data_IF_835242755876
#
_entry.id   IF_835242755876
#
_cell.length_a   1.000
_cell.length_b   1.000
_cell.length_c   1.000
_cell.angle_alpha   90.00
_cell.angle_beta   90.00
_cell.angle_gamma   90.00
#
_symmetry.space_group_name_H-M   'P 1'
#
loop_
_entity.id
_entity.type
_entity.pdbx_description
1 polymer ?
#
# COMPACT_ATOMS: atom_id res chain seq x y z
N UNK A 1 0.60 27.12 -0.01
CA UNK A 1 1.43 26.15 0.11
C UNK A 1 1.12 24.92 0.26
N UNK A 2 1.18 23.68 -0.76
CA UNK A 2 0.18 21.95 -0.34
C UNK A 2 0.99 21.86 1.53
N UNK A 3 -0.24 21.27 1.73
CA UNK A 3 0.37 20.43 2.84
C UNK A 3 0.57 18.73 3.08
N UNK A 4 1.29 18.26 4.20
CA UNK A 4 1.56 16.99 3.85
C UNK A 4 1.92 16.68 5.78
N UNK A 5 1.80 15.60 6.06
CA UNK A 5 1.51 14.95 7.23
C UNK A 5 3.28 14.52 7.45
N UNK A 6 3.53 15.13 9.06
CA UNK A 6 5.26 14.82 9.25
C UNK A 6 5.58 14.47 10.28
N UNK A 7 6.22 13.79 10.50
CA UNK A 7 7.16 13.66 12.31
C UNK A 7 8.45 13.67 12.44
N UNK A 8 8.60 14.59 13.41
CA UNK A 8 9.96 14.65 13.57
C UNK A 8 10.25 13.88 15.18
N UNK A 9 9.95 13.05 15.56
CA UNK A 9 10.02 12.50 16.23
C UNK A 9 9.23 10.87 16.29
N UNK A 10 10.15 9.67 16.62
CA UNK A 10 9.43 8.75 16.77
C UNK A 10 7.90 8.88 17.49
N UNK A 11 6.83 7.92 17.85
CA UNK A 11 5.75 8.43 18.87
C UNK A 11 4.75 7.66 18.59
N UNK A 12 3.10 7.78 19.05
CA UNK A 12 2.27 7.50 18.71
C UNK A 12 1.92 8.54 17.62
N UNK A 13 0.46 8.32 17.56
CA UNK A 13 0.03 8.98 16.61
C UNK A 13 -0.40 10.93 16.55
N UNK A 14 0.17 10.82 17.85
CA UNK A 14 0.16 12.63 18.55
C UNK A 14 1.86 13.07 17.38
N UNK A 15 2.33 12.73 17.42
CA UNK A 15 3.85 12.86 16.51
C UNK A 15 3.64 13.33 15.05
N UNK A 16 2.24 12.94 14.62
CA UNK A 16 2.08 13.44 13.16
C UNK A 16 1.60 14.62 13.05
N UNK A 17 2.00 15.35 12.47
CA UNK A 17 1.85 16.89 12.26
C UNK A 17 1.42 17.28 10.85
N UNK A 18 0.27 18.13 10.39
CA UNK A 18 -0.07 18.93 8.87
C UNK A 18 0.58 19.60 9.50
N UNK A 19 1.98 19.88 8.21
CA UNK A 19 2.96 20.98 8.20
C UNK A 19 2.48 21.46 6.54
N UNK A 20 2.56 22.73 5.98
CA UNK A 20 2.82 23.39 4.70
C UNK A 20 4.25 22.73 4.16
N UNK A 21 4.47 22.47 3.52
CA UNK A 21 5.78 22.16 2.95
C UNK A 21 6.33 22.62 1.33
N UNK A 22 6.94 22.75 0.54
CA UNK A 22 7.70 23.91 0.01
C UNK A 22 7.51 22.49 -1.03
N UNK A 23 6.86 22.13 -2.14
CA UNK A 23 6.97 21.19 -3.14
C UNK A 23 7.75 21.81 -4.51
N UNK A 24 8.83 21.93 -5.01
CA UNK A 24 9.43 22.42 -6.60
C UNK A 24 9.15 21.58 -7.46
N UNK A 25 9.80 22.30 -8.56
CA UNK A 25 9.75 21.77 -9.91
C UNK A 25 10.28 19.52 -9.97
N UNK A 26 10.08 19.64 -10.56
CA UNK A 26 10.03 17.68 -10.78
C UNK A 26 12.04 17.78 -11.19
N UNK A 27 12.83 17.04 -10.46
CA UNK A 27 14.08 16.76 -11.55
C UNK A 27 13.80 15.86 -12.67
N UNK A 28 15.03 15.57 -13.21
CA UNK A 28 14.98 15.02 -14.38
C UNK A 28 14.05 13.60 -14.93
N UNK A 29 14.31 12.67 -13.83
CA UNK A 29 13.58 11.77 -13.84
C UNK A 29 12.23 11.26 -12.73
N UNK A 30 11.33 12.71 -12.25
CA UNK A 30 10.98 12.52 -11.13
C UNK A 30 9.35 13.40 -12.04
N UNK A 31 8.30 12.47 -11.20
CA UNK A 31 6.83 13.62 -11.23
C UNK A 31 6.48 14.48 -10.18
N UNK A 32 5.84 15.01 -10.69
CA UNK A 32 4.68 16.26 -9.36
C UNK A 32 3.18 15.47 -9.52
N UNK A 33 2.84 15.33 -8.62
CA UNK A 33 2.12 14.62 -8.54
C UNK A 33 1.24 15.26 -7.07
N UNK A 34 -0.42 15.17 -7.88
CA UNK A 34 -1.47 15.97 -6.75
C UNK A 34 -2.36 14.68 -6.48
N UNK A 35 -2.36 14.30 -5.41
CA UNK A 35 -2.95 13.50 -4.58
C UNK A 35 -4.52 13.47 -4.81
N UNK A 36 -5.58 12.33 -4.91
CA UNK A 36 -6.56 12.51 -4.62
C UNK A 36 -6.83 11.25 -3.65
N UNK A 37 -6.38 10.50 -3.51
CA UNK A 37 -6.32 9.08 -2.43
C UNK A 37 -5.32 8.94 -2.18
N UNK A 38 -4.86 8.55 -0.76
CA UNK A 38 -3.39 7.85 -0.24
C UNK A 38 -4.25 6.71 0.64
N UNK A 39 -3.38 5.33 0.28
CA UNK A 39 -3.20 4.15 0.98
C UNK A 39 -2.46 4.37 2.50
N UNK A 40 -3.44 3.44 3.42
CA UNK A 40 -2.88 3.50 4.77
C UNK A 40 -2.95 2.21 4.91
N UNK A 41 -1.24 1.82 5.08
CA UNK A 41 -1.22 0.25 5.60
C UNK A 41 0.08 0.18 6.92
N UNK A 42 0.03 -0.91 7.50
CA UNK A 42 0.56 -1.20 8.72
C UNK A 42 2.42 -1.12 8.54
N UNK A 43 2.55 -1.05 7.78
CA UNK A 43 4.28 -0.53 7.71
C UNK A 43 4.14 1.25 7.78
N UNK A 44 2.84 2.70 7.57
CA UNK A 44 3.34 3.23 8.03
C UNK A 44 3.48 3.38 10.08
N UNK A 45 2.53 2.31 10.43
CA UNK A 45 2.53 2.59 12.00
C UNK A 45 4.21 2.11 12.03
N UNK A 46 5.19 1.43 11.60
CA UNK A 46 6.63 0.61 12.14
C UNK A 46 7.41 1.82 11.73
N UNK A 47 7.22 2.58 10.95
CA UNK A 47 7.76 3.82 10.64
C UNK A 47 7.39 5.00 11.34
N UNK A 48 6.51 5.39 11.78
CA UNK A 48 6.03 6.50 13.11
C UNK A 48 6.51 5.67 14.06
N UNK A 49 6.44 4.74 14.13
CA UNK A 49 6.88 4.19 16.07
C UNK A 49 8.46 3.82 15.96
N UNK A 50 9.01 3.69 15.04
CA UNK A 50 10.55 3.69 14.70
C UNK A 50 11.33 2.15 14.59
N UNK A 51 10.28 1.33 14.81
CA UNK A 51 9.97 0.22 14.35
C UNK A 51 11.74 -0.39 13.43
N UNK A 52 10.34 0.63 12.06
CA UNK A 52 11.32 0.67 10.92
C UNK A 52 11.79 2.19 10.87
N UNK A 53 13.29 2.45 11.04
CA UNK A 53 13.81 3.89 11.45
C UNK A 53 13.90 4.45 9.88
N UNK A 54 13.79 5.84 9.91
CA UNK A 54 13.50 7.12 8.37
C UNK A 54 14.27 8.13 9.30
N UNK A 55 15.28 8.50 8.35
CA UNK A 55 15.62 9.96 8.74
C UNK A 55 14.57 11.36 8.80
N UNK A 56 15.07 12.09 9.76
CA UNK A 56 14.06 13.04 10.57
C UNK A 56 14.39 14.25 10.39
N UNK A 57 13.63 14.90 10.01
CA UNK A 57 11.68 14.79 9.89
C UNK A 57 11.36 14.10 8.42
N UNK A 58 10.25 13.41 8.58
CA UNK A 58 10.07 12.52 7.42
C UNK A 58 8.22 12.75 7.30
N UNK A 59 8.11 12.50 5.85
CA UNK A 59 7.46 12.22 5.41
C UNK A 59 6.81 10.89 5.92
N UNK A 60 5.21 10.24 5.74
CA UNK A 60 4.77 8.97 5.55
C UNK A 60 3.95 8.91 4.79
N UNK A 61 3.66 7.33 4.50
CA UNK A 61 3.06 6.74 3.78
C UNK A 61 3.97 6.36 2.74
N UNK A 62 3.14 5.33 2.24
CA UNK A 62 3.54 4.52 0.77
C UNK A 62 2.80 4.39 -0.61
N UNK A 63 1.46 4.55 0.16
CA UNK A 63 1.00 4.29 -1.44
C UNK A 63 -0.06 5.60 -1.31
N UNK A 64 -0.53 5.83 -2.97
CA UNK A 64 -1.13 6.66 -3.07
C UNK A 64 -1.44 7.35 -4.90
N UNK A 65 -2.67 7.36 -5.02
CA UNK A 65 -3.02 7.52 -6.68
C UNK A 65 -3.59 9.54 -6.63
N UNK A 66 -3.25 9.73 -7.88
CA UNK A 66 -3.55 11.26 -8.07
C UNK A 66 -3.77 11.20 -9.35
N UNK A 67 -3.28 13.11 -9.72
CA UNK A 67 -3.24 13.44 -11.08
C UNK A 67 -1.73 13.96 -11.40
N UNK A 68 -0.72 13.47 -12.35
CA UNK A 68 0.42 14.54 -12.53
C UNK A 68 0.12 15.52 -12.94
N UNK A 69 0.79 16.51 -12.12
CA UNK A 69 0.75 18.04 -12.44
C UNK A 69 2.19 18.97 -13.28
N UNK A 70 3.07 17.71 -13.43
CA UNK A 70 4.22 18.12 -13.61
C UNK A 70 5.66 17.09 -14.18
N UNK A 71 5.87 16.77 -15.09
CA UNK A 71 7.22 15.51 -15.60
C UNK A 71 8.26 16.28 -15.72
N UNK A 72 9.50 15.65 -14.85
CA UNK A 72 10.95 16.17 -15.58
C UNK A 72 11.30 15.61 -17.41
N UNK A 73 12.26 16.21 -17.63
CA UNK A 73 12.97 16.19 -19.02
C UNK A 73 13.40 15.39 -19.51
N UNK A 74 13.69 14.05 -18.74
CA UNK A 74 13.69 12.79 -18.86
C UNK A 74 12.39 11.76 -18.84
N UNK A 75 11.45 12.06 -18.41
CA UNK A 75 10.08 11.17 -18.37
C UNK A 75 9.75 11.20 -20.32
N UNK A 76 9.45 9.39 -20.58
CA UNK A 76 9.08 9.60 -21.50
C UNK A 76 7.35 9.17 -21.47
N UNK A 77 6.91 8.39 -20.36
CA UNK A 77 5.71 7.68 -20.56
C UNK A 77 5.01 8.58 -20.05
N UNK A 78 5.26 9.72 -19.18
CA UNK A 78 3.92 10.73 -18.32
C UNK A 78 4.10 11.84 -18.83
N UNK A 79 2.79 12.37 -18.48
CA UNK A 79 2.84 14.02 -18.77
C UNK A 79 1.42 14.45 -17.72
N UNK A 80 1.39 15.52 -18.37
CA UNK A 80 0.45 16.40 -16.88
C UNK A 80 -0.93 16.23 -17.32
N UNK A 81 -1.86 15.70 -16.60
CA UNK A 81 -3.29 15.30 -16.90
C UNK A 81 -3.38 13.59 -16.87
N UNK A 82 -2.10 12.69 -16.93
CA UNK A 82 -1.97 11.54 -16.71
C UNK A 82 -2.60 11.48 -14.79
N UNK A 83 -3.74 10.47 -15.01
CA UNK A 83 -4.26 9.38 -13.58
C UNK A 83 -3.28 8.59 -13.37
N UNK A 84 -2.29 8.50 -12.06
CA UNK A 84 -1.72 7.34 -11.50
C UNK A 84 -1.61 6.75 -10.04
N UNK A 85 -1.40 5.81 -9.99
CA UNK A 85 -1.09 5.03 -9.05
C UNK A 85 0.42 4.50 -8.36
N UNK A 86 0.65 4.70 -7.28
CA UNK A 86 1.39 3.57 -6.98
C UNK A 86 1.71 3.03 -5.45
N UNK A 87 2.82 2.14 -5.74
CA UNK A 87 2.99 1.51 -3.83
C UNK A 87 4.48 1.62 -3.72
N UNK A 88 4.90 1.34 -3.10
CA UNK A 88 6.74 1.73 -1.99
C UNK A 88 7.43 3.34 -2.31
N UNK A 89 8.33 2.98 -1.77
CA UNK A 89 9.35 4.16 -1.64
C UNK A 89 9.89 4.68 -2.73
N UNK A 90 10.07 6.14 -2.79
CA UNK A 90 10.18 6.79 -1.04
C UNK A 90 9.02 7.03 -0.03
N UNK A 91 8.83 7.34 0.85
CA UNK A 91 8.02 7.66 1.89
C UNK A 91 7.35 9.51 1.49
N UNK A 92 6.09 9.47 2.31
CA UNK A 92 5.28 10.74 1.87
C UNK A 92 4.11 10.35 1.50
N UNK A 93 3.73 9.62 1.38
CA UNK A 93 2.05 9.66 0.38
C UNK A 93 1.47 10.23 0.84
N UNK A 94 1.46 10.56 2.02
CA UNK A 94 0.07 11.29 3.18
C UNK A 94 0.65 12.78 2.81
N UNK A 95 0.49 13.22 1.74
CA UNK A 95 0.90 14.74 1.55
C UNK A 95 -0.18 14.93 -0.07
N UNK A 96 -1.00 16.28 0.11
CA UNK A 96 -1.82 16.51 -1.48
C UNK A 96 -0.70 17.14 -2.45
N UNK A 97 0.40 16.98 -2.45
CA UNK A 97 1.42 17.18 -3.73
C UNK A 97 2.49 16.79 -3.27
N UNK A 98 3.29 15.74 -3.88
CA UNK A 98 4.88 15.30 -3.37
C UNK A 98 5.55 15.32 -5.02
N UNK A 99 6.58 15.41 -4.86
CA UNK A 99 7.44 14.61 -6.06
C UNK A 99 8.07 13.17 -5.58
N UNK A 100 7.81 12.51 -6.74
CA UNK A 100 7.96 10.71 -6.81
C UNK A 100 8.94 10.53 -7.76
N UNK A 101 9.80 9.48 -7.85
CA UNK A 101 10.48 9.16 -9.39
C UNK A 101 9.32 8.48 -10.07
N UNK A 102 9.67 8.80 -11.05
CA UNK A 102 8.20 8.66 -12.44
C UNK A 102 8.52 7.16 -12.81
N UNK A 103 9.35 6.72 -12.60
CA UNK A 103 8.88 5.19 -12.82
C UNK A 103 8.15 4.19 -11.83
N UNK A 104 8.06 4.59 -10.39
CA UNK A 104 6.95 4.26 -9.25
C UNK A 104 5.60 4.48 -9.68
N UNK A 105 5.55 5.08 -10.61
CA UNK A 105 3.63 5.39 -11.43
C UNK A 105 3.65 5.12 -12.09
N UNK A 106 1.96 4.01 -11.78
CA UNK A 106 1.80 3.44 -12.98
C UNK A 106 0.06 4.15 -13.38
N UNK A 107 -0.12 4.13 -14.65
CA UNK A 107 -0.69 4.42 -15.69
C UNK A 107 -2.43 4.10 -14.65
N UNK A 108 -3.66 4.86 -14.05
CA UNK A 108 -4.42 4.50 -13.45
C UNK A 108 -5.87 4.44 -14.41
N UNK A 109 -6.22 3.14 -14.60
CA UNK A 109 -7.33 3.33 -16.03
C UNK A 109 -8.50 4.33 -15.27
N UNK A 110 -9.01 4.70 -16.65
CA UNK A 110 -10.54 5.27 -16.38
C UNK A 110 -11.19 4.70 -15.58
N UNK A 111 -11.52 3.19 -15.59
CA UNK A 111 -13.05 2.38 -15.22
C UNK A 111 -12.28 2.82 -13.56
N UNK A 112 -11.11 2.83 -12.64
CA UNK A 112 -10.85 2.86 -11.13
C UNK A 112 -10.72 3.72 -11.15
N UNK A 113 -11.39 4.26 -9.86
CA UNK A 113 -11.37 5.47 -9.08
C UNK A 113 -10.14 5.83 -8.50
N UNK A 114 -9.62 6.88 -7.97
CA UNK A 114 -8.43 7.00 -7.37
C UNK A 114 -8.17 6.63 -6.16
N UNK A 115 -9.66 6.16 -5.07
CA UNK A 115 -9.51 5.49 -3.87
C UNK A 115 -9.12 3.97 -4.41
N UNK A 116 -9.82 3.48 -5.36
CA UNK A 116 -9.52 2.30 -5.48
C UNK A 116 -8.03 2.09 -5.88
N UNK A 117 -7.56 3.05 -6.47
CA UNK A 117 -5.98 2.93 -7.14
C UNK A 117 -4.78 2.98 -5.59
N UNK A 118 -5.39 4.46 -4.84
CA UNK A 118 -5.15 4.19 -3.79
C UNK A 118 -5.25 2.99 -2.30
N UNK A 119 -5.91 1.97 -2.77
CA UNK A 119 -6.13 0.78 -1.83
C UNK A 119 -5.64 -0.57 -2.30
N UNK A 120 -5.55 -0.66 -3.80
CA UNK A 120 -5.42 -1.62 -4.29
C UNK A 120 -3.31 -2.13 -4.23
N UNK A 121 -3.00 -1.06 -4.59
CA UNK A 121 -1.47 -1.27 -5.05
C UNK A 121 -0.33 -2.15 -4.47
N UNK A 122 -0.02 -0.88 -2.60
CA UNK A 122 0.35 -2.27 -1.96
C UNK A 122 0.19 -3.28 -1.39
N UNK A 123 -1.40 -3.61 -0.98
CA UNK A 123 -1.73 -4.99 -0.61
C UNK A 123 -1.72 -5.85 -1.75
N UNK A 124 -2.67 -5.52 -3.29
CA UNK A 124 -2.15 -6.22 -4.39
C UNK A 124 -0.72 -6.54 -4.91
N UNK A 125 0.18 -5.85 -4.67
CA UNK A 125 1.22 -6.19 -5.29
C UNK A 125 1.89 -7.57 -4.40
N UNK A 126 1.57 -6.98 -3.24
CA UNK A 126 2.15 -7.75 -1.69
C UNK A 126 1.50 -9.17 -1.93
N UNK A 127 0.48 -9.41 -2.61
CA UNK A 127 -0.08 -10.75 -2.75
C UNK A 127 0.08 -11.26 -4.19
N UNK A 128 0.43 -10.42 -4.99
CA UNK A 128 0.94 -10.66 -6.05
C UNK A 128 2.26 -11.97 -5.99
N UNK A 129 3.09 -10.89 -5.30
CA UNK A 129 4.33 -11.52 -5.42
C UNK A 129 4.90 -13.19 -4.28
N UNK A 130 4.15 -13.15 -3.22
CA UNK A 130 3.99 -13.61 -2.62
C UNK A 130 3.26 -15.04 -2.88
N UNK A 131 2.32 -15.03 -3.75
CA UNK A 131 2.15 -16.04 -4.30
C UNK A 131 2.36 -16.55 -5.72
N UNK A 132 3.12 -15.64 -6.58
CA UNK A 132 3.38 -16.27 -7.70
C UNK A 132 4.92 -16.23 -8.08
N UNK A 133 5.79 -15.53 -7.04
CA UNK A 133 7.59 -15.27 -7.20
C UNK A 133 8.03 -15.87 -6.25
N UNK A 134 7.43 -15.15 -4.81
CA UNK A 134 8.39 -15.99 -3.68
C UNK A 134 8.46 -17.90 -3.58
N UNK A 135 6.65 -18.02 -3.69
CA UNK A 135 6.38 -19.24 -3.77
C UNK A 135 5.13 -19.22 -5.10
N UNK A 136 5.29 -20.02 -6.22
CA UNK A 136 4.50 -19.94 -7.20
C UNK A 136 3.51 -21.39 -6.37
N UNK A 137 2.47 -20.55 -6.03
CA UNK A 137 1.22 -21.34 -5.57
C UNK A 137 0.78 -21.95 -6.97
N UNK A 138 0.12 -23.87 -6.73
CA UNK A 138 -0.08 -24.47 -7.62
C UNK A 138 -1.38 -25.11 -7.22
N UNK A 139 -2.55 -25.15 -7.84
CA UNK A 139 -3.49 -26.12 -7.61
C UNK A 139 -3.24 -27.20 -6.67
N UNK A 140 -3.79 -27.59 -5.76
CA UNK A 140 -3.86 -28.83 -5.10
C UNK A 140 -2.63 -28.42 -3.72
N UNK A 141 -2.02 -27.21 -3.80
CA UNK A 141 -0.89 -26.71 -2.81
C UNK A 141 -1.87 -26.35 -1.75
N UNK A 142 -1.32 -26.77 -0.25
CA UNK A 142 -2.13 -26.25 1.07
C UNK A 142 -1.01 -24.67 1.76
N UNK A 143 -1.40 -23.83 1.48
CA UNK A 143 -0.65 -22.89 2.45
C UNK A 143 -1.29 -22.18 3.81
N UNK A 144 -0.14 -21.61 4.15
CA UNK A 144 -0.67 -20.91 5.94
C UNK A 144 -0.15 -19.71 5.52
N UNK A 145 -1.61 -18.52 5.90
CA UNK A 145 -1.25 -16.90 5.99
C UNK A 145 -1.43 -16.83 7.16
N UNK A 146 -0.58 -15.91 7.68
CA UNK A 146 -1.27 -15.01 9.09
C UNK A 146 -1.93 -13.77 8.77
N UNK A 147 -2.83 -13.43 9.76
CA UNK A 147 -3.23 -12.27 9.71
C UNK A 147 -4.00 -12.42 8.12
N UNK A 148 -4.89 -13.88 8.18
CA UNK A 148 -5.59 -13.65 6.98
C UNK A 148 -7.01 -12.42 7.09
N UNK A 149 -7.34 -11.54 7.84
CA UNK A 149 -8.98 -11.43 7.62
C UNK A 149 -7.94 -9.42 7.32
N UNK A 150 -6.75 -9.58 7.67
CA UNK A 150 -5.98 -8.70 6.89
C UNK A 150 -6.11 -7.78 5.41
N UNK A 151 -5.87 -6.95 5.14
CA UNK A 151 -5.62 -6.40 3.62
C UNK A 151 -5.28 -7.28 2.76
N UNK A 152 -3.83 -7.59 2.71
CA UNK A 152 -3.15 -8.38 2.41
C UNK A 152 -3.28 -10.11 2.24
N UNK A 153 -4.26 -10.24 4.04
CA UNK A 153 -4.95 -11.50 3.84
C UNK A 153 -5.90 -11.69 3.13
N UNK A 154 -7.05 -10.96 2.68
CA UNK A 154 -8.63 -11.23 2.31
C UNK A 154 -8.06 -11.78 0.86
N UNK A 155 -7.02 -10.80 0.47
CA UNK A 155 -6.50 -10.82 -1.44
C UNK A 155 -6.03 -12.23 -1.71
N UNK A 156 -5.02 -12.48 -0.69
CA UNK A 156 -4.55 -14.02 -0.42
C UNK A 156 -5.30 -15.36 -0.42
N UNK A 157 -6.00 -14.85 0.20
CA UNK A 157 -7.28 -15.93 0.35
C UNK A 157 -8.15 -16.36 -0.72
N UNK A 158 -8.27 -14.95 -1.40
CA UNK A 158 -8.99 -15.07 -2.72
C UNK A 158 -8.75 -15.75 -3.60
N UNK A 159 -7.45 -15.38 -4.06
CA UNK A 159 -6.50 -15.48 -5.57
C UNK A 159 -5.90 -16.34 -4.61
N UNK A 160 -5.00 -17.56 -4.29
CA UNK A 160 -5.02 -18.61 -3.61
C UNK A 160 -5.62 -19.71 -4.03
N UNK A 161 -7.22 -19.50 -3.61
CA UNK A 161 -8.60 -19.90 -3.92
C UNK A 161 -8.62 -20.28 -4.89
N UNK A 162 -8.88 -19.35 -6.30
CA UNK A 162 -8.79 -19.56 -7.12
C UNK A 162 -7.88 -20.10 -7.98
N UNK A 163 -6.48 -19.99 -7.46
CA UNK A 163 -5.08 -20.82 -8.36
C UNK A 163 -4.94 -22.08 -7.68
N UNK A 164 -6.65 -22.77 -7.18
CA UNK A 164 -7.02 -24.33 -6.69
C UNK A 164 -6.30 -24.55 -5.33
N UNK A 165 -5.20 -23.54 -4.29
CA UNK A 165 -5.08 -23.98 -3.57
C UNK A 165 -5.76 -24.36 -2.44
N UNK A 166 -5.67 -25.40 -0.80
CA UNK A 166 -6.18 -24.53 0.25
C UNK A 166 -5.39 -23.77 1.44
N UNK A 167 -6.37 -23.02 1.76
CA UNK A 167 -6.39 -21.85 2.90
C UNK A 167 -6.26 -22.23 3.62
N UNK A 168 -5.49 -22.65 5.04
CA UNK A 168 -5.13 -22.14 6.25
C UNK A 168 -4.87 -20.46 6.69
N UNK A 169 -6.01 -20.27 7.24
CA UNK A 169 -5.47 -18.43 7.95
C UNK A 169 -5.60 -18.33 9.43
N UNK A 170 -4.37 -17.34 9.90
CA UNK A 170 -4.63 -17.22 11.54
C UNK A 170 -5.33 -15.62 11.79
N UNK A 171 -6.42 -15.90 12.53
CA UNK A 171 -6.99 -14.66 12.47
C UNK A 171 -7.40 -14.66 14.36
N UNK A 172 -7.22 -13.46 14.59
CA UNK A 172 -7.79 -13.09 16.43
C UNK A 172 -8.99 -12.97 16.77
N UNK A 173 -10.16 -13.53 16.79
CA UNK A 173 -11.67 -13.06 16.84
C UNK A 173 -12.36 -14.13 15.56
N UNK A 174 -13.26 -14.64 16.24
CA UNK A 174 -14.52 -15.44 15.51
C UNK A 174 -15.09 -14.32 14.24
N UNK A 175 -14.78 -13.32 14.45
CA UNK A 175 -15.69 -12.16 13.32
C UNK A 175 -14.57 -11.98 12.30
N UNK A 176 -13.45 -11.92 12.65
CA UNK A 176 -11.89 -12.01 11.20
C UNK A 176 -12.37 -13.61 10.78
N UNK A 177 -12.40 -14.39 12.01
CA UNK A 177 -12.61 -16.17 11.22
C UNK A 177 -13.92 -16.06 10.22
N UNK A 178 -15.35 -15.35 10.36
CA UNK A 178 -15.60 -15.69 9.23
C UNK A 178 -15.80 -14.85 7.87
N UNK A 179 -15.10 -13.52 8.56
CA UNK A 179 -14.50 -12.64 7.20
C UNK A 179 -13.91 -13.32 6.58
N UNK A 180 -12.81 -14.24 6.97
CA UNK A 180 -11.76 -14.82 6.09
C UNK A 180 -12.17 -15.51 5.17
N UNK A 181 -13.23 -16.63 6.13
CA UNK A 181 -13.86 -17.66 5.26
C UNK A 181 -14.51 -17.28 4.09
N UNK A 182 -15.58 -16.10 4.23
CA UNK A 182 -16.10 -15.57 3.46
C UNK A 182 -15.09 -14.97 1.85
N UNK A 183 -13.73 -15.16 2.47
CA UNK A 183 -12.93 -14.65 1.37
C UNK A 183 -12.40 -15.80 0.77
N UNK A 184 -12.57 -16.68 1.16
CA UNK A 184 -11.83 -17.95 0.03
C UNK A 184 -11.11 -18.95 1.59
N UNK A 185 -10.59 -18.37 2.34
CA UNK A 185 -10.21 -19.25 3.76
C UNK A 185 -10.73 -20.51 4.41
N UNK A 186 -9.97 -22.05 3.79
CA UNK A 186 -10.83 -22.91 3.77
C UNK A 186 -10.89 -22.94 5.76
N UNK A 187 -9.84 -22.74 6.30
CA UNK A 187 -9.60 -23.27 7.81
C UNK A 187 -9.36 -22.11 8.98
N UNK A 188 -10.20 -21.01 8.95
CA UNK A 188 -9.57 -20.26 10.01
C UNK A 188 -9.07 -20.98 11.12
N UNK A 189 -8.02 -20.31 11.81
CA UNK A 189 -7.51 -20.54 13.25
C UNK A 189 -7.74 -19.16 13.84
N UNK A 190 -8.48 -19.44 15.13
CA UNK A 190 -8.51 -18.62 16.26
C UNK A 190 -7.39 -18.69 17.18
N UNK A 191 -6.38 -18.13 16.88
CA UNK A 191 -5.40 -18.31 17.86
C UNK A 191 -5.59 -17.52 19.26
N UNK A 192 -5.82 -16.70 19.38
CA UNK A 192 -6.46 -16.18 20.67
C UNK A 192 -7.36 -17.38 21.92
N UNK A 193 -7.50 -18.63 21.11
CA UNK A 193 -8.45 -19.76 22.05
C UNK A 193 -7.14 -21.01 21.21
N UNK A 194 -7.26 -21.27 20.71
CA UNK A 194 -6.72 -22.61 19.80
C UNK A 194 -5.43 -22.65 19.95
N UNK A 195 -4.85 -23.46 20.45
CA UNK A 195 -3.16 -23.89 20.45
C UNK A 195 -2.78 -24.55 19.62
#
# INVERSE_FOLDING_TARGET
MPHAIRFHQPGGPEVLKWEEVAVGDPGPNEARVRHHAVGLNFIDIYHRTGAYPLPLPSGIGLEGAGVVEAVGSEVKDLKAGDRVAYAGGPVGAYAEVRLIPADRLVKLPEALTFEQGAAMMLQGMTAQYLLRRTYRVQPGDTILIHAAAGGVGLIVCQWAKALGAKVIGTVGSDEKAALAKAHGCDHPIVYTREK
#
